data_IF_652700735619
#
_entry.id   IF_652700735619
#
_cell.length_a   1.000
_cell.length_b   1.000
_cell.length_c   1.000
_cell.angle_alpha   90.00
_cell.angle_beta   90.00
_cell.angle_gamma   90.00
#
_symmetry.space_group_name_H-M   'P 1'
#
loop_
_entity.id
_entity.type
_entity.pdbx_description
1 polymer ?
#
# COMPACT_ATOMS: atom_id res chain seq x y z
N UNK A 1 7.97 18.87 -9.29
CA UNK A 1 7.10 18.50 -8.62
C UNK A 1 5.80 17.45 -8.62
N UNK A 2 6.26 16.22 -8.09
CA UNK A 2 5.38 14.92 -8.74
C UNK A 2 4.26 15.41 -9.10
N UNK A 3 4.05 14.40 -10.26
CA UNK A 3 2.19 14.67 -10.99
C UNK A 3 1.27 14.48 -9.97
N UNK A 4 1.70 13.23 -8.80
CA UNK A 4 0.63 12.68 -7.82
C UNK A 4 0.64 14.05 -6.92
N UNK A 5 1.06 14.57 -6.76
CA UNK A 5 0.98 15.90 -5.49
C UNK A 5 -0.31 17.08 -6.11
N UNK A 6 -0.09 17.23 -7.30
CA UNK A 6 -1.25 18.05 -8.06
C UNK A 6 -2.53 17.50 -7.95
N UNK A 7 -2.72 16.21 -8.29
CA UNK A 7 -3.85 15.56 -7.89
C UNK A 7 -4.25 15.73 -6.46
N UNK A 8 -3.61 15.78 -5.67
CA UNK A 8 -3.74 16.09 -4.08
C UNK A 8 -4.45 17.25 -3.67
N UNK A 9 -3.65 18.34 -4.32
CA UNK A 9 -3.92 19.62 -4.00
C UNK A 9 -5.83 20.13 -4.36
N UNK A 10 -6.34 18.99 -5.38
CA UNK A 10 -7.58 19.00 -5.64
C UNK A 10 -8.62 18.80 -4.03
N UNK A 11 -7.92 18.26 -3.09
CA UNK A 11 -8.59 18.03 -1.77
C UNK A 11 -8.08 18.88 -0.74
N UNK A 12 -7.42 20.00 -1.14
CA UNK A 12 -7.08 20.88 -0.63
C UNK A 12 -8.18 22.27 -0.02
N UNK A 13 -9.18 22.11 -0.72
CA UNK A 13 -10.14 23.10 -0.09
C UNK A 13 -11.51 22.04 0.63
N UNK A 14 -12.21 23.22 1.61
CA UNK A 14 -13.70 22.32 2.30
C UNK A 14 -14.22 21.77 1.13
N UNK A 15 -14.73 22.47 0.34
CA UNK A 15 -16.06 22.28 -0.49
C UNK A 15 -15.71 21.32 -1.51
N UNK A 16 -14.13 20.65 -1.98
CA UNK A 16 -13.92 19.88 -3.18
C UNK A 16 -14.06 18.50 -2.11
N UNK A 17 -13.38 18.74 -1.11
CA UNK A 17 -12.92 17.48 0.58
C UNK A 17 -14.92 16.88 0.60
N UNK A 18 -15.52 18.13 0.95
CA UNK A 18 -16.95 17.34 0.90
C UNK A 18 -17.73 16.83 0.26
N UNK A 19 -17.35 17.72 -1.67
CA UNK A 19 -18.11 16.79 -2.17
C UNK A 19 -17.37 15.67 -2.83
N UNK A 20 -16.21 15.55 -2.39
CA UNK A 20 -15.73 14.42 -2.49
C UNK A 20 -16.16 12.85 -1.83
N UNK A 21 -16.15 13.46 -0.32
CA UNK A 21 -16.55 12.41 0.57
C UNK A 21 -18.03 12.18 0.58
N UNK A 22 -18.91 13.12 0.16
CA UNK A 22 -20.48 13.03 -0.15
C UNK A 22 -20.35 11.70 -1.37
N UNK A 23 -19.84 12.14 -2.17
CA UNK A 23 -19.66 10.99 -3.19
C UNK A 23 -19.24 9.60 -3.00
N UNK A 24 -17.91 9.59 -2.05
CA UNK A 24 -17.89 8.19 -1.52
C UNK A 24 -18.67 7.60 -0.07
N UNK A 25 -19.40 8.42 0.10
CA UNK A 25 -20.54 7.96 1.46
C UNK A 25 -21.97 7.35 0.50
N UNK A 26 -22.34 8.52 -0.45
CA UNK A 26 -23.52 7.81 -1.14
C UNK A 26 -23.06 6.52 -2.47
N UNK A 27 -21.43 6.44 -2.79
CA UNK A 27 -21.34 5.35 -3.53
C UNK A 27 -21.14 3.81 -2.27
N UNK A 28 -21.48 3.95 -1.17
CA UNK A 28 -21.84 3.01 -0.10
C UNK A 28 -23.28 3.06 0.29
N UNK A 29 -23.84 3.46 -0.01
CA UNK A 29 -25.57 3.92 0.47
C UNK A 29 -25.46 4.41 1.72
N UNK A 30 -25.05 4.81 2.45
CA UNK A 30 -25.10 5.69 3.72
C UNK A 30 -26.23 6.22 3.34
N UNK A 31 -26.71 6.71 4.60
CA UNK A 31 -28.09 7.19 4.77
C UNK A 31 -27.11 8.98 5.15
N UNK A 32 -27.92 10.00 4.81
CA UNK A 32 -27.48 11.25 5.14
C UNK A 32 -26.09 11.74 4.71
N UNK A 33 -25.54 10.81 3.41
CA UNK A 33 -23.88 11.24 3.48
C UNK A 33 -23.37 12.64 3.41
N UNK A 34 -24.29 13.72 2.59
CA UNK A 34 -23.87 14.92 2.82
C UNK A 34 -23.35 15.76 4.04
N UNK A 35 -24.35 15.43 5.05
CA UNK A 35 -24.21 15.42 6.68
C UNK A 35 -23.38 15.20 7.58
N UNK A 36 -22.61 13.59 6.86
CA UNK A 36 -21.29 13.17 7.47
C UNK A 36 -20.60 13.44 6.75
N UNK A 37 -20.38 14.14 5.11
CA UNK A 37 -19.47 14.45 4.62
C UNK A 37 -18.71 16.02 5.37
N UNK A 38 -20.10 16.47 5.63
CA UNK A 38 -19.76 18.23 6.57
C UNK A 38 -18.91 17.91 7.63
N UNK A 39 -19.73 16.67 8.71
CA UNK A 39 -18.46 16.97 9.66
C UNK A 39 -17.39 15.94 9.72
N UNK A 40 -16.96 15.56 8.59
CA UNK A 40 -15.69 14.63 8.35
C UNK A 40 -14.96 16.08 7.72
N UNK A 41 -15.22 16.54 6.75
CA UNK A 41 -14.40 17.57 5.73
C UNK A 41 -13.00 18.05 6.19
N UNK A 42 -13.66 18.96 7.27
CA UNK A 42 -12.56 19.32 8.15
C UNK A 42 -11.41 18.49 8.52
N UNK A 43 -11.69 17.45 8.59
CA UNK A 43 -10.87 16.20 9.52
C UNK A 43 -9.88 15.74 8.38
N UNK A 44 -11.07 15.28 7.35
CA UNK A 44 -10.12 14.74 6.17
C UNK A 44 -9.38 15.66 5.54
N UNK A 45 -9.35 17.04 5.53
CA UNK A 45 -8.40 17.98 4.59
C UNK A 45 -7.54 18.40 5.72
N UNK A 46 -7.25 18.32 6.64
CA UNK A 46 -6.44 18.23 7.49
C UNK A 46 -5.41 17.22 7.72
N UNK A 47 -6.10 15.74 7.57
CA UNK A 47 -5.38 14.47 7.56
C UNK A 47 -4.35 15.15 5.89
N UNK A 48 -5.14 15.00 4.75
CA UNK A 48 -3.98 15.52 3.84
C UNK A 48 -3.22 16.52 3.49
N UNK A 49 -3.85 17.68 4.76
CA UNK A 49 -2.64 19.33 4.22
C UNK A 49 -1.02 18.50 5.20
N UNK A 50 -1.39 17.63 6.32
CA UNK A 50 -0.29 17.26 7.08
C UNK A 50 0.49 16.18 6.29
N UNK A 51 -0.38 15.16 5.53
CA UNK A 51 0.53 14.07 5.02
C UNK A 51 1.58 14.90 3.74
N UNK A 52 0.82 15.92 3.43
CA UNK A 52 1.74 16.59 2.21
C UNK A 52 2.92 17.34 2.87
N UNK A 53 2.44 18.18 3.74
CA UNK A 53 3.35 18.55 4.86
C UNK A 53 4.79 17.98 4.94
N UNK A 54 4.42 16.55 5.45
CA UNK A 54 5.30 15.63 6.29
C UNK A 54 6.20 15.12 5.15
N UNK A 55 5.72 15.01 3.59
CA UNK A 55 6.39 14.34 2.52
C UNK A 55 7.22 15.85 2.51
N UNK A 56 6.83 16.66 1.88
CA UNK A 56 7.76 17.86 1.81
C UNK A 56 8.94 18.05 2.76
N UNK A 57 8.66 17.87 3.68
CA UNK A 57 9.90 18.07 4.64
C UNK A 57 10.37 17.06 4.79
N UNK A 58 10.11 15.45 4.65
CA UNK A 58 11.01 14.64 4.31
C UNK A 58 11.94 15.18 3.10
N UNK A 59 11.60 15.11 1.99
CA UNK A 59 12.02 15.47 0.88
C UNK A 59 13.40 16.29 1.13
N UNK A 60 13.80 17.24 2.28
CA UNK A 60 14.94 18.37 2.78
C UNK A 60 15.71 17.63 3.91
N UNK A 61 14.86 16.74 4.46
CA UNK A 61 15.19 16.58 6.16
C UNK A 61 16.61 15.52 6.19
N UNK A 62 17.10 15.53 6.99
CA UNK A 62 18.31 14.70 7.46
C UNK A 62 17.61 13.16 7.46
N UNK A 63 18.42 12.35 6.59
CA UNK A 63 18.41 10.50 6.58
C UNK A 63 18.28 10.19 7.84
N UNK A 64 18.56 10.87 9.25
CA UNK A 64 18.03 9.87 10.57
C UNK A 64 16.64 10.31 10.66
N UNK A 65 16.09 11.38 10.55
CA UNK A 65 14.45 12.01 10.86
C UNK A 65 13.63 11.56 9.49
N UNK A 66 13.91 11.58 7.96
CA UNK A 66 13.42 11.09 7.36
C UNK A 66 12.54 9.95 7.20
N UNK A 67 12.91 8.98 7.79
CA UNK A 67 12.18 7.42 7.67
C UNK A 67 10.25 8.22 8.85
N UNK A 68 10.61 8.87 10.16
CA UNK A 68 9.73 9.33 10.93
C UNK A 68 9.02 10.27 10.29
N UNK A 69 9.28 11.19 9.60
CA UNK A 69 8.28 11.80 8.64
C UNK A 69 7.56 11.05 7.68
N UNK A 70 8.12 10.62 6.67
CA UNK A 70 8.01 9.78 5.87
C UNK A 70 6.81 8.49 5.96
N UNK A 71 7.08 8.04 7.83
CA UNK A 71 5.70 7.64 8.47
C UNK A 71 4.59 7.78 8.93
N UNK A 72 4.94 9.07 9.01
CA UNK A 72 3.66 9.94 9.53
C UNK A 72 2.98 10.33 8.14
N UNK A 73 3.43 11.05 7.09
CA UNK A 73 3.01 10.87 6.18
C UNK A 73 1.98 9.95 5.11
N UNK A 74 2.58 9.10 5.32
CA UNK A 74 2.00 7.67 5.13
C UNK A 74 0.69 7.85 5.57
N UNK A 75 1.01 7.56 6.95
CA UNK A 75 0.08 7.13 8.01
C UNK A 75 -1.49 8.30 8.08
N UNK A 76 -1.11 9.69 7.81
CA UNK A 76 -2.33 10.44 7.49
C UNK A 76 -2.73 10.44 6.19
N UNK A 77 -2.14 9.74 4.73
CA UNK A 77 -2.88 9.25 4.15
C UNK A 77 -3.86 8.47 3.96
N UNK A 78 -3.16 7.29 4.58
CA UNK A 78 -3.97 6.17 5.53
C UNK A 78 -5.32 6.33 6.03
N UNK A 79 -5.61 7.12 7.34
CA UNK A 79 -6.47 7.70 8.22
C UNK A 79 -7.38 8.80 7.18
N UNK A 80 -6.80 9.41 6.18
CA UNK A 80 -7.57 10.38 4.99
C UNK A 80 -8.26 9.07 4.37
N UNK A 81 -7.90 8.31 3.63
CA UNK A 81 -8.04 6.90 3.20
C UNK A 81 -9.51 6.04 3.97
N UNK A 82 -9.14 5.88 5.28
CA UNK A 82 -10.21 5.56 5.94
C UNK A 82 -11.21 5.78 6.49
N UNK A 83 -11.44 7.87 6.54
CA UNK A 83 -12.05 8.38 6.45
C UNK A 83 -13.49 8.21 5.32
N UNK A 84 -12.73 7.79 3.74
CA UNK A 84 -13.28 7.85 2.70
C UNK A 84 -14.05 6.47 2.74
N UNK A 85 -13.93 5.91 3.69
CA UNK A 85 -14.93 3.95 3.85
C UNK A 85 -15.79 4.21 4.90
N UNK A 86 -15.09 5.04 6.02
CA UNK A 86 -15.47 4.70 7.74
C UNK A 86 -16.28 6.18 7.80
N UNK A 87 -17.09 6.88 8.07
CA UNK A 87 -17.22 8.05 8.32
C UNK A 87 -17.22 8.47 10.11
N UNK A 88 -17.36 7.21 10.59
CA UNK A 88 -17.28 7.29 12.33
C UNK A 88 -16.02 7.13 12.87
N UNK A 89 -14.79 6.97 11.51
CA UNK A 89 -13.55 7.33 11.87
C UNK A 89 -12.88 8.26 12.91
N UNK A 90 -12.30 8.40 13.71
CA UNK A 90 -12.06 7.57 14.95
C UNK A 90 -13.14 7.29 15.85
N UNK A 91 -13.71 5.90 16.09
CA UNK A 91 -14.76 5.84 17.32
C UNK A 91 -14.44 5.62 18.48
N UNK A 92 -12.92 5.67 18.47
CA UNK A 92 -12.33 5.74 19.83
C UNK A 92 -10.72 6.31 19.96
N UNK A 93 -10.13 6.13 21.10
CA UNK A 93 -8.93 6.40 21.40
C UNK A 93 -8.06 5.30 20.84
N UNK A 94 -8.22 3.93 20.89
CA UNK A 94 -7.66 2.69 21.12
C UNK A 94 -7.25 2.61 19.22
N UNK A 95 -8.58 2.99 18.38
CA UNK A 95 -7.95 2.94 17.08
C UNK A 95 -6.98 3.91 16.80
N UNK A 96 -6.42 5.03 17.69
CA UNK A 96 -5.36 6.19 17.01
C UNK A 96 -4.18 5.53 17.27
N UNK A 97 -3.89 4.20 18.16
CA UNK A 97 -2.75 3.49 18.19
C UNK A 97 -1.92 3.23 16.83
N UNK A 98 -1.04 2.66 17.05
CA UNK A 98 -0.71 2.41 15.79
C UNK A 98 -1.12 0.72 15.14
N UNK A 99 -1.19 -0.25 16.21
CA UNK A 99 -1.62 -1.19 16.18
C UNK A 99 -0.82 -2.05 15.53
N UNK A 100 0.53 -1.62 15.42
CA UNK A 100 1.72 -3.21 15.61
C UNK A 100 2.73 -2.77 16.76
N UNK A 101 3.28 -3.42 17.07
CA UNK A 101 4.73 -4.02 18.38
C UNK A 101 5.55 -4.19 17.87
N UNK A 102 6.76 -3.80 17.96
CA UNK A 102 8.17 -4.67 18.22
C UNK A 102 8.63 -5.42 19.34
N UNK A 103 9.09 -6.60 19.36
CA UNK A 103 9.99 -7.36 20.19
C UNK A 103 11.25 -7.32 19.74
N UNK A 104 12.03 -6.83 20.65
CA UNK A 104 13.41 -6.42 20.97
C UNK A 104 13.70 -8.43 21.40
N UNK A 105 14.47 -8.68 21.00
CA UNK A 105 14.90 -10.24 21.59
C UNK A 105 15.90 -9.95 22.23
N UNK A 106 15.38 -9.93 23.93
CA UNK A 106 16.94 -10.45 24.77
C UNK A 106 17.81 -11.17 24.30
N UNK A 107 19.03 -10.58 24.03
CA UNK A 107 20.50 -11.35 23.24
C UNK A 107 21.39 -10.29 23.74
N UNK A 108 22.39 -11.12 23.72
CA UNK A 108 24.06 -10.42 23.88
C UNK A 108 24.49 -9.81 23.07
N UNK A 109 24.28 -9.71 21.74
CA UNK A 109 24.50 -9.56 20.65
C UNK A 109 23.01 -9.09 19.74
N UNK A 110 22.85 -7.82 20.02
CA UNK A 110 21.52 -7.40 19.41
C UNK A 110 21.43 -7.17 17.60
N UNK A 111 20.72 -7.73 16.90
CA UNK A 111 20.71 -8.14 15.74
C UNK A 111 18.94 -7.52 14.81
N UNK A 112 19.11 -5.96 14.39
CA UNK A 112 17.75 -6.13 13.83
C UNK A 112 17.18 -6.87 12.86
N UNK A 113 17.75 -7.79 12.26
CA UNK A 113 17.07 -8.64 11.49
C UNK A 113 16.24 -9.97 12.02
N UNK A 114 16.53 -9.95 13.52
CA UNK A 114 15.52 -11.27 13.81
C UNK A 114 15.01 -10.78 15.03
N UNK A 115 14.71 -8.84 14.68
CA UNK A 115 13.60 -8.59 15.92
C UNK A 115 12.16 -8.81 14.52
N UNK A 116 11.30 -9.17 15.78
CA UNK A 116 9.71 -9.79 15.45
C UNK A 116 8.78 -8.21 15.31
N UNK A 117 7.90 -8.17 14.39
CA UNK A 117 7.11 -7.32 14.44
C UNK A 117 5.67 -7.86 14.71
N UNK A 118 4.59 -7.59 15.65
CA UNK A 118 3.64 -8.20 15.82
C UNK A 118 2.15 -7.22 15.55
N UNK A 119 1.07 -7.68 14.40
CA UNK A 119 -0.05 -6.81 14.71
C UNK A 119 -0.64 -7.11 16.08
N UNK A 120 -1.15 -5.87 15.96
CA UNK A 120 -2.38 -5.88 17.20
C UNK A 120 -3.58 -6.09 16.93
N UNK A 121 -4.39 -6.58 18.02
CA UNK A 121 -5.68 -6.89 16.94
C UNK A 121 -6.84 -5.83 17.53
N UNK A 122 -6.41 -4.57 17.76
CA UNK A 122 -7.04 -3.37 17.97
C UNK A 122 -5.59 -2.32 17.61
N UNK A 123 -6.46 -1.03 16.78
CA UNK A 123 -5.74 -0.02 16.10
C UNK A 123 -5.57 0.12 14.80
N UNK A 124 -4.79 1.36 14.93
CA UNK A 124 -4.75 2.01 13.24
C UNK A 124 -4.65 0.66 12.28
N UNK A 125 -3.25 -0.23 12.26
CA UNK A 125 -3.33 -1.18 11.39
C UNK A 125 -4.09 -2.53 11.06
N UNK A 126 -4.84 -2.64 12.51
CA UNK A 126 -6.23 -3.55 12.31
C UNK A 126 -7.15 -3.28 11.56
N UNK A 127 -7.67 -1.75 11.24
CA UNK A 127 -8.46 -0.95 10.82
C UNK A 127 -8.02 -1.29 9.24
N UNK A 128 -7.01 -0.98 9.04
CA UNK A 128 -6.31 -1.23 7.70
C UNK A 128 -6.34 -2.43 7.15
N UNK A 129 -6.12 -3.38 7.96
CA UNK A 129 -6.41 -4.32 7.92
C UNK A 129 -7.36 -5.24 6.87
N UNK A 130 -8.55 -4.74 7.96
CA UNK A 130 -10.17 -5.02 7.56
C UNK A 130 -10.44 -4.24 6.63
N UNK A 131 -10.40 -2.71 5.96
CA UNK A 131 -9.94 -2.49 4.90
C UNK A 131 -9.48 -2.78 3.64
N UNK A 132 -8.41 -3.43 3.65
CA UNK A 132 -8.09 -4.48 2.73
C UNK A 132 -8.07 -5.38 2.59
N UNK A 133 -8.58 -6.27 3.22
CA UNK A 133 -9.14 -7.93 3.26
C UNK A 133 -8.08 -8.49 3.33
N UNK A 134 -6.76 -7.89 4.45
CA UNK A 134 -5.83 -8.81 4.55
C UNK A 134 -6.00 -9.75 5.55
N UNK A 135 -6.14 -11.11 5.50
CA UNK A 135 -6.92 -12.24 5.82
C UNK A 135 -6.31 -13.57 5.61
N UNK A 136 -5.84 -14.39 5.90
CA UNK A 136 -5.63 -14.37 7.79
C UNK A 136 -4.08 -13.56 7.59
N UNK A 137 -4.00 -13.11 8.92
CA UNK A 137 -2.42 -12.12 9.11
C UNK A 137 -1.55 -13.16 10.16
N UNK A 138 -0.33 -13.40 9.99
CA UNK A 138 0.03 -14.41 10.77
C UNK A 138 0.22 -13.25 11.70
N UNK A 139 0.65 -14.24 13.02
CA UNK A 139 0.87 -13.51 14.54
C UNK A 139 2.05 -13.00 14.46
N UNK A 140 3.08 -12.85 13.63
CA UNK A 140 4.28 -12.31 13.82
C UNK A 140 5.04 -11.86 12.33
N UNK A 141 5.43 -11.16 11.95
CA UNK A 141 6.84 -11.34 11.12
C UNK A 141 8.08 -10.58 11.50
N UNK A 142 8.66 -11.53 11.19
CA UNK A 142 10.13 -11.18 11.27
C UNK A 142 11.17 -9.97 10.50
N UNK A 143 11.94 -9.11 10.71
CA UNK A 143 12.06 -7.56 10.42
C UNK A 143 13.09 -8.54 8.69
N UNK A 144 13.75 -9.36 9.02
CA UNK A 144 14.25 -10.04 7.56
C UNK A 144 13.35 -9.69 6.50
N UNK A 145 12.46 -10.63 6.84
CA UNK A 145 10.70 -11.22 5.84
C UNK A 145 10.42 -9.78 5.52
N UNK A 146 10.38 -8.79 6.64
CA UNK A 146 9.91 -7.36 6.15
C UNK A 146 10.63 -6.94 5.45
N UNK A 147 12.06 -6.45 5.45
CA UNK A 147 12.60 -6.11 4.40
C UNK A 147 13.14 -6.65 2.80
N UNK A 148 13.11 -7.93 3.41
CA UNK A 148 12.99 -9.23 1.85
C UNK A 148 12.05 -8.98 1.30
N UNK A 149 10.77 -8.19 1.54
CA UNK A 149 10.08 -7.85 1.02
C UNK A 149 9.64 -6.19 0.39
N UNK A 150 10.58 -5.27 0.55
CA UNK A 150 10.87 -4.49 -0.18
C UNK A 150 11.42 -4.09 -1.34
N UNK A 151 10.46 -3.95 -2.70
CA UNK A 151 11.32 -4.44 -4.12
C UNK A 151 12.83 -2.94 -4.24
N UNK A 152 12.93 -2.10 -3.41
CA UNK A 152 13.56 -1.22 -3.76
C UNK A 152 15.03 -1.54 -3.49
N UNK A 153 15.17 -2.31 -2.34
CA UNK A 153 16.49 -2.88 -1.62
C UNK A 153 16.97 -4.30 -1.84
N UNK A 154 15.75 -5.35 -3.03
CA UNK A 154 15.89 -6.83 -3.00
C UNK A 154 17.50 -6.87 -3.27
N UNK A 155 17.83 -6.36 -4.67
CA UNK A 155 19.00 -7.09 -4.62
C UNK A 155 20.19 -6.69 -4.11
N UNK A 156 20.15 -5.24 -3.44
CA UNK A 156 21.49 -5.37 -1.97
C UNK A 156 20.70 -6.15 -0.83
N UNK A 157 19.73 -6.36 -0.82
CA UNK A 157 19.41 -7.04 0.50
C UNK A 157 19.89 -8.98 0.33
N UNK A 158 19.84 -9.49 -1.28
CA UNK A 158 19.93 -10.65 -1.82
C UNK A 158 21.58 -10.63 -1.66
N UNK A 159 22.52 -9.41 -1.86
CA UNK A 159 23.70 -10.11 -1.94
C UNK A 159 24.02 -9.91 -0.16
N UNK A 160 23.50 -9.01 0.49
CA UNK A 160 24.03 -9.19 2.18
C UNK A 160 23.60 -10.30 2.70
N UNK A 161 22.12 -10.73 2.62
CA UNK A 161 21.76 -11.72 3.17
C UNK A 161 21.92 -13.36 2.93
N UNK A 162 22.46 -14.36 3.90
CA UNK A 162 22.62 -15.58 3.15
C UNK A 162 21.35 -16.64 3.07
N UNK A 163 20.35 -15.88 3.41
CA UNK A 163 19.17 -16.44 3.24
C UNK A 163 18.62 -16.31 1.70
N UNK A 164 18.08 -17.61 1.41
CA UNK A 164 16.97 -17.59 0.27
C UNK A 164 15.79 -16.45 -0.10
N UNK A 165 16.09 -15.56 -1.06
CA UNK A 165 14.59 -14.67 -1.10
C UNK A 165 13.69 -15.23 -1.52
N UNK A 166 12.61 -15.22 -0.62
CA UNK A 166 10.82 -15.59 -0.89
C UNK A 166 10.25 -14.96 -1.68
N UNK A 167 10.72 -13.63 -2.31
CA UNK A 167 9.70 -12.79 -2.96
C UNK A 167 10.74 -12.63 -4.07
N UNK A 168 9.21 -12.25 -5.45
CA UNK A 168 10.11 -12.05 -6.88
C UNK A 168 9.68 -10.74 -6.88
N UNK A 169 10.82 -9.94 -7.30
CA UNK A 169 10.01 -8.56 -8.33
C UNK A 169 10.00 -8.92 -9.58
N UNK A 170 8.52 -8.32 -9.51
CA UNK A 170 7.48 -8.57 -10.93
C UNK A 170 7.74 -7.02 -11.65
N UNK A 171 7.87 -7.16 -12.81
CA UNK A 171 7.65 -5.81 -13.67
C UNK A 171 6.27 -6.09 -14.32
N UNK A 172 5.60 -4.86 -14.11
CA UNK A 172 4.14 -5.02 -14.79
C UNK A 172 3.99 -3.92 -15.77
N UNK A 173 3.90 -4.54 -17.00
CA UNK A 173 3.37 -2.84 -17.81
C UNK A 173 2.06 -3.08 -18.33
N UNK A 174 0.44 -1.82 -18.26
CA UNK A 174 0.05 -1.84 -18.96
C UNK A 174 0.07 -1.41 -20.32
N UNK A 175 -0.50 -2.67 -21.03
CA UNK A 175 -0.31 -2.32 -22.91
C UNK A 175 -1.53 -2.55 -23.34
N UNK A 176 -1.99 -1.32 -24.13
CA UNK A 176 -3.40 -1.32 -24.70
C UNK A 176 -3.32 -1.58 -26.19
N UNK A 177 -3.53 -2.43 -26.52
CA UNK A 177 -3.73 -3.00 -27.87
C UNK A 177 -4.77 -2.44 -28.67
N UNK A 178 -5.18 -1.37 -29.22
CA UNK A 178 -6.36 -1.18 -30.15
C UNK A 178 -6.61 -2.41 -31.25
N UNK A 179 -7.01 -3.20 -30.94
CA UNK A 179 -7.80 -3.85 -31.77
C UNK A 179 -8.61 -3.18 -32.91
N UNK A 180 -8.68 -3.19 -34.32
CA UNK A 180 -9.78 -1.75 -35.24
C UNK A 180 -10.83 -2.60 -35.21
N UNK A 181 -11.19 -4.01 -34.71
CA UNK A 181 -12.07 -4.87 -35.46
C UNK A 181 -13.18 -5.18 -34.06
N UNK A 182 -13.01 -4.64 -32.89
CA UNK A 182 -13.91 -4.77 -31.96
C UNK A 182 -14.14 -3.46 -30.80
N UNK A 183 -15.24 -3.02 -30.49
CA UNK A 183 -15.48 -1.97 -29.50
C UNK A 183 -15.32 -2.14 -27.49
N UNK A 184 -14.45 -3.58 -27.96
CA UNK A 184 -13.87 -4.03 -26.68
C UNK A 184 -13.09 -3.55 -26.27
N UNK A 185 -11.95 -2.57 -25.53
CA UNK A 185 -10.85 -2.16 -25.30
C UNK A 185 -10.72 -3.32 -24.03
N UNK A 186 -9.91 -4.41 -24.62
CA UNK A 186 -9.27 -5.85 -23.39
C UNK A 186 -7.86 -4.57 -22.93
N UNK A 187 -7.81 -4.50 -21.86
CA UNK A 187 -6.80 -4.36 -21.19
C UNK A 187 -6.47 -5.12 -20.61
N UNK A 188 -4.62 -5.76 -20.87
CA UNK A 188 -3.72 -6.87 -19.97
C UNK A 188 -2.48 -6.29 -19.88
N UNK A 189 -2.12 -7.04 -18.83
CA UNK A 189 -0.62 -6.85 -18.12
C UNK A 189 0.38 -8.02 -18.37
N UNK A 190 1.08 -7.41 -18.97
CA UNK A 190 2.55 -7.90 -18.94
C UNK A 190 3.78 -7.86 -17.89
N UNK A 191 3.08 -9.59 -17.14
CA UNK A 191 3.62 -9.71 -16.11
C UNK A 191 5.49 -10.79 -16.55
N UNK A 192 6.80 -10.03 -15.85
CA UNK A 192 7.91 -10.69 -16.66
C UNK A 192 9.07 -11.06 -15.62
N UNK A 193 8.86 -12.31 -15.18
CA UNK A 193 9.32 -13.21 -14.25
C UNK A 193 10.58 -14.34 -14.66
N UNK A 194 11.27 -14.36 -13.55
CA UNK A 194 12.49 -15.47 -13.37
C UNK A 194 11.93 -16.67 -14.14
N UNK A 195 12.93 -18.00 -15.37
CA UNK A 195 11.98 -18.74 -15.57
C UNK A 195 12.42 -19.93 -14.58
N UNK A 196 13.00 -19.92 -13.32
CA UNK A 196 12.99 -20.97 -12.04
C UNK A 196 12.31 -20.64 -11.70
N UNK A 197 11.15 -19.70 -11.79
CA UNK A 197 9.89 -20.03 -10.92
C UNK A 197 8.16 -20.64 -11.67
N UNK A 198 8.73 -21.24 -12.70
CA UNK A 198 7.42 -21.53 -13.96
C UNK A 198 6.69 -22.62 -13.22
N UNK A 199 7.33 -23.47 -12.18
CA UNK A 199 6.72 -24.69 -11.77
C UNK A 199 6.28 -24.46 -10.62
N UNK A 200 5.87 -22.48 -10.09
CA UNK A 200 5.40 -22.79 -8.92
C UNK A 200 4.01 -22.15 -8.79
N UNK A 201 3.30 -21.96 -9.76
CA UNK A 201 2.11 -21.39 -10.17
C UNK A 201 0.84 -22.08 -10.26
N UNK A 202 0.41 -21.95 -8.91
CA UNK A 202 -1.46 -22.45 -9.07
C UNK A 202 -2.01 -21.45 -9.29
N UNK A 203 -1.93 -20.69 -10.23
CA UNK A 203 -3.70 -19.73 -10.50
C UNK A 203 -5.02 -21.06 -11.21
N UNK A 204 -5.58 -20.22 -10.54
CA UNK A 204 -7.32 -20.90 -10.90
C UNK A 204 -7.55 -20.46 -12.83
N UNK A 205 -6.72 -19.98 -13.12
CA UNK A 205 -6.64 -19.64 -14.61
C UNK A 205 -5.45 -19.85 -15.59
N UNK A 206 -5.35 -20.61 -16.16
CA UNK A 206 -4.58 -21.26 -17.39
C UNK A 206 -3.72 -19.88 -17.43
N UNK A 207 -2.60 -19.15 -17.60
CA UNK A 207 -2.13 -18.38 -18.71
C UNK A 207 -1.35 -18.51 -19.40
N UNK A 208 -1.81 -18.30 -20.70
CA UNK A 208 -1.12 -18.57 -21.76
C UNK A 208 0.22 -17.99 -21.77
N UNK A 209 1.29 -18.59 -21.87
CA UNK A 209 2.87 -18.57 -21.74
C UNK A 209 3.18 -18.34 -23.28
N UNK A 210 3.57 -16.92 -23.84
CA UNK A 210 4.64 -17.12 -25.34
C UNK A 210 6.18 -16.93 -24.42
N UNK A 211 6.75 -17.83 -25.54
CA UNK A 211 8.20 -18.18 -25.21
C UNK A 211 8.69 -17.32 -26.65
N UNK A 212 8.69 -15.80 -26.02
CA UNK A 212 9.91 -15.15 -27.37
C UNK A 212 11.29 -14.69 -26.93
N UNK A 213 12.21 -15.02 -26.92
CA UNK A 213 13.93 -14.23 -26.95
C UNK A 213 14.33 -14.10 -25.12
N UNK A 214 15.31 -15.03 -24.52
CA UNK A 214 15.77 -14.65 -24.18
C UNK A 214 15.09 -14.74 -22.37
N UNK A 215 16.29 -14.93 -21.57
CA UNK A 215 15.78 -15.97 -20.04
C UNK A 215 14.40 -15.05 -18.99
N UNK A 216 13.51 -14.32 -19.46
CA UNK A 216 12.46 -14.14 -19.11
C UNK A 216 11.28 -14.58 -19.67
N UNK A 217 10.15 -15.30 -18.72
CA UNK A 217 8.65 -15.78 -19.26
C UNK A 217 8.18 -14.65 -18.85
N UNK A 218 7.36 -14.00 -20.02
CA UNK A 218 5.91 -13.27 -20.17
C UNK A 218 4.75 -13.81 -19.78
N UNK A 219 4.17 -13.84 -18.72
CA UNK A 219 2.26 -14.51 -18.49
C UNK A 219 1.46 -13.07 -18.94
N UNK A 220 1.04 -13.61 -19.45
CA UNK A 220 -0.90 -12.70 -20.13
C UNK A 220 -1.56 -12.91 -19.00
N UNK A 221 -2.16 -11.83 -18.36
CA UNK A 221 -3.07 -11.96 -17.69
C UNK A 221 -4.33 -11.54 -17.80
N UNK A 222 -5.62 -12.27 -18.46
CA UNK A 222 -6.56 -11.32 -19.06
C UNK A 222 -7.12 -10.90 -17.79
N UNK A 223 -8.57 -9.86 -17.95
CA UNK A 223 -9.14 -9.82 -17.05
C UNK A 223 -10.48 -9.78 -17.59
#
# INVERSE_FOLDING_TARGET
MNSAWKMFRFFETEPTARKYLTSCYDSMGLEHAERLAFQQSSRFLFLWKQARQFYTTAATADLSIQPLLLFYGCSHLLKGMLLTRDPSYPQNSRVLQHGVTTRKLKRSTYLLLEDEVRPQKEGFFALLAQLFHLSPMQDRYSMHDLFASIPAISDVYAALSEKPQHWLQVHWSKTHTADQASSDTQSWAEIAFPEKWTGRWHTQRKPSFNTSTGSRQIARVYN
#
